data_IF_150585136654
#
_entry.id   IF_150585136654
#
_cell.length_a   1.000
_cell.length_b   1.000
_cell.length_c   1.000
_cell.angle_alpha   90.00
_cell.angle_beta   90.00
_cell.angle_gamma   90.00
#
_symmetry.space_group_name_H-M   'P 1'
#
loop_
_entity.id
_entity.type
_entity.pdbx_description
1 polymer ?
#
# COMPACT_ATOMS: atom_id res chain seq x y z
N UNK A 1 12.68 -6.99 -7.32
CA UNK A 1 11.17 -6.65 -8.28
C UNK A 1 11.06 -6.25 -9.36
N UNK A 2 11.27 -5.81 -10.27
CA UNK A 2 11.35 -5.65 -11.47
C UNK A 2 11.31 -6.66 -12.61
N UNK A 3 11.98 -7.86 -11.91
CA UNK A 3 12.52 -8.90 -13.15
C UNK A 3 11.12 -9.93 -12.62
N UNK A 4 10.63 -10.05 -11.17
CA UNK A 4 9.31 -10.63 -10.75
C UNK A 4 8.16 -10.16 -11.44
N UNK A 5 8.28 -8.53 -11.37
CA UNK A 5 6.66 -8.16 -12.04
C UNK A 5 6.98 -7.67 -13.91
N UNK A 6 7.92 -8.91 -14.80
CA UNK A 6 8.15 -9.30 -16.05
C UNK A 6 7.20 -10.63 -15.94
N UNK A 7 7.47 -11.46 -15.00
CA UNK A 7 6.63 -12.77 -15.26
C UNK A 7 5.19 -12.42 -14.91
N UNK A 8 4.86 -11.21 -14.57
CA UNK A 8 3.08 -11.08 -14.07
C UNK A 8 2.37 -10.55 -14.90
N UNK A 9 1.66 -10.54 -15.35
CA UNK A 9 0.14 -10.16 -16.42
C UNK A 9 0.23 -8.77 -16.59
N UNK A 10 0.57 -8.18 -15.21
CA UNK A 10 0.20 -7.16 -14.51
C UNK A 10 1.64 -6.24 -14.98
N UNK A 11 2.43 -6.24 -15.69
CA UNK A 11 3.73 -5.76 -16.05
C UNK A 11 3.90 -4.66 -16.61
N UNK A 12 2.37 -4.05 -17.08
CA UNK A 12 2.62 -2.43 -18.07
C UNK A 12 2.14 -1.70 -17.08
N UNK A 13 1.16 -1.85 -16.03
CA UNK A 13 0.41 -1.23 -15.18
C UNK A 13 1.61 -1.28 -14.42
N UNK A 14 2.53 -1.87 -13.55
CA UNK A 14 3.80 -1.98 -12.63
C UNK A 14 4.75 -0.85 -13.37
N UNK A 15 5.10 -1.08 -14.70
CA UNK A 15 6.35 -0.71 -15.06
C UNK A 15 5.60 1.14 -15.25
N UNK A 16 4.22 1.31 -15.93
CA UNK A 16 4.11 3.00 -16.03
C UNK A 16 3.67 3.31 -14.50
N UNK A 17 3.40 2.20 -13.05
CA UNK A 17 3.25 3.20 -12.00
C UNK A 17 4.19 3.06 -11.18
N UNK A 18 5.59 2.55 -11.48
CA UNK A 18 7.14 2.79 -10.92
C UNK A 18 8.00 4.06 -11.95
N UNK A 19 7.15 4.29 -13.18
CA UNK A 19 8.11 5.21 -14.18
C UNK A 19 7.29 6.93 -13.43
N UNK A 20 6.42 7.06 -13.11
CA UNK A 20 5.71 7.51 -12.41
C UNK A 20 6.43 8.31 -11.27
N UNK A 21 6.35 7.26 -10.30
CA UNK A 21 6.85 7.52 -9.05
C UNK A 21 8.32 8.02 -9.25
N UNK A 22 9.07 7.80 -9.95
CA UNK A 22 10.36 7.12 -9.95
C UNK A 22 10.69 9.18 -10.72
N UNK A 23 9.92 9.28 -11.35
CA UNK A 23 10.09 11.07 -11.89
C UNK A 23 9.75 11.82 -11.00
N UNK A 24 8.70 11.52 -10.14
CA UNK A 24 8.36 12.56 -9.39
C UNK A 24 9.43 12.45 -7.73
N UNK A 25 9.80 11.29 -7.94
CA UNK A 25 10.77 10.98 -6.98
C UNK A 25 12.11 11.24 -6.77
N UNK A 26 12.56 11.14 -8.26
CA UNK A 26 13.88 12.02 -8.89
C UNK A 26 13.51 13.37 -8.48
N UNK A 27 12.62 14.11 -9.33
CA UNK A 27 12.50 15.59 -8.79
C UNK A 27 12.11 15.94 -7.72
N UNK A 28 11.89 15.46 -6.56
CA UNK A 28 11.44 15.74 -5.24
C UNK A 28 12.83 15.72 -4.52
N UNK A 29 13.86 14.54 -4.61
CA UNK A 29 14.80 14.30 -4.24
C UNK A 29 15.91 15.07 -4.36
N UNK A 30 16.13 15.72 -5.73
CA UNK A 30 16.93 16.71 -6.77
C UNK A 30 16.16 17.75 -5.99
N UNK A 31 15.26 18.63 -6.09
CA UNK A 31 15.08 19.79 -5.24
C UNK A 31 15.41 20.23 -3.96
N UNK A 32 14.94 18.91 -3.04
CA UNK A 32 15.62 18.54 -1.48
C UNK A 32 17.08 19.05 -1.25
N UNK A 33 17.84 17.77 -1.99
CA UNK A 33 19.36 17.80 -2.29
C UNK A 33 20.33 18.83 -2.55
N UNK A 34 19.59 19.62 -3.83
CA UNK A 34 20.17 20.73 -4.10
C UNK A 34 20.02 21.68 -3.04
N UNK A 35 18.60 21.91 -2.65
CA UNK A 35 18.54 22.86 -1.53
C UNK A 35 19.44 22.93 -0.04
N UNK A 36 19.90 21.58 0.32
CA UNK A 36 20.39 21.52 1.25
C UNK A 36 21.95 21.58 1.04
N UNK A 37 22.21 21.36 -0.17
CA UNK A 37 23.69 21.43 -0.41
C UNK A 37 24.20 22.44 -0.70
N UNK A 38 23.24 23.26 -1.51
CA UNK A 38 23.50 24.54 -2.09
C UNK A 38 24.63 25.51 -1.46
N UNK A 39 25.51 25.59 -1.89
CA UNK A 39 26.75 26.38 -0.94
C UNK A 39 27.54 25.83 -0.46
N UNK A 40 27.83 24.27 0.08
CA UNK A 40 28.89 23.10 0.27
C UNK A 40 30.05 23.46 -0.09
N UNK A 41 31.04 23.80 0.65
CA UNK A 41 32.42 23.34 -0.03
C UNK A 41 32.88 22.41 -0.75
N UNK A 42 32.90 22.24 -2.07
CA UNK A 42 33.03 20.95 -2.67
C UNK A 42 33.76 21.49 -3.80
N UNK A 43 34.20 20.43 -4.97
CA UNK A 43 33.98 20.60 -6.26
C UNK A 43 33.06 20.77 -7.14
N UNK A 44 32.71 22.03 -7.29
CA UNK A 44 31.60 22.11 -8.40
C UNK A 44 31.53 21.53 -9.39
N UNK A 45 30.13 20.38 -9.55
CA UNK A 45 29.50 20.01 -10.80
C UNK A 45 28.73 20.98 -11.86
N UNK A 46 28.19 21.94 -11.29
CA UNK A 46 27.73 23.04 -12.01
C UNK A 46 27.33 24.33 -11.13
N UNK A 47 26.84 25.36 -11.71
CA UNK A 47 26.18 26.68 -10.95
C UNK A 47 24.92 26.60 -11.30
N UNK A 48 24.11 26.54 -10.50
CA UNK A 48 22.79 26.89 -9.95
C UNK A 48 22.52 28.11 -9.35
N UNK A 49 21.70 29.03 -9.58
CA UNK A 49 21.78 30.52 -9.18
C UNK A 49 22.85 31.28 -8.98
N UNK A 50 23.96 30.93 -9.38
CA UNK A 50 24.90 31.51 -9.05
C UNK A 50 25.68 31.25 -7.62
N UNK A 51 25.51 29.65 -7.08
CA UNK A 51 25.68 28.97 -5.97
C UNK A 51 26.75 27.68 -6.64
N UNK A 52 27.79 26.89 -6.19
CA UNK A 52 28.61 25.99 -6.60
C UNK A 52 26.94 24.58 -5.86
N UNK A 53 27.20 23.61 -7.11
CA UNK A 53 26.60 22.44 -6.23
C UNK A 53 28.03 20.89 -6.21
N UNK A 54 28.12 20.49 -5.33
CA UNK A 54 29.25 20.23 -5.36
C UNK A 54 28.79 18.43 -5.82
N UNK A 55 30.01 17.85 -6.27
CA UNK A 55 29.73 16.39 -6.82
C UNK A 55 29.31 15.62 -6.09
N UNK A 56 29.64 15.62 -4.72
CA UNK A 56 28.79 14.58 -3.77
C UNK A 56 27.82 14.87 -3.42
N UNK A 57 26.96 16.40 -3.33
CA UNK A 57 25.70 16.15 -3.92
C UNK A 57 25.31 14.83 -4.78
N UNK A 58 25.16 15.12 -6.05
CA UNK A 58 24.36 14.72 -6.80
C UNK A 58 24.58 13.00 -7.13
N UNK A 59 25.59 12.65 -5.69
CA UNK A 59 26.54 11.32 -5.89
C UNK A 59 24.76 10.70 -4.69
N UNK A 60 24.96 11.72 -3.28
CA UNK A 60 24.12 11.44 -2.54
C UNK A 60 22.36 11.38 -3.13
N UNK A 61 22.20 12.26 -4.10
CA UNK A 61 20.89 11.97 -4.91
C UNK A 61 20.68 10.59 -5.73
N UNK A 62 21.84 10.63 -5.90
CA UNK A 62 21.50 9.07 -6.67
C UNK A 62 21.00 7.59 -6.04
N UNK A 63 22.19 8.13 -4.47
CA UNK A 63 21.87 6.95 -3.42
C UNK A 63 20.64 7.03 -2.78
N UNK A 64 20.16 7.97 -2.51
CA UNK A 64 18.77 7.87 -1.99
C UNK A 64 18.01 7.55 -2.74
N UNK A 65 17.58 8.16 -4.02
CA UNK A 65 17.08 7.80 -4.87
C UNK A 65 16.83 6.38 -5.57
N UNK A 66 17.99 5.18 -5.60
CA UNK A 66 17.99 4.30 -5.97
C UNK A 66 17.80 3.42 -4.60
N UNK A 67 17.91 4.24 -3.17
CA UNK A 67 17.27 3.05 -1.66
C UNK A 67 15.82 3.50 -2.09
N UNK A 68 15.18 4.84 -2.01
CA UNK A 68 13.80 4.88 -2.21
C UNK A 68 13.08 3.88 -3.20
N UNK A 69 13.55 4.34 -4.23
CA UNK A 69 12.80 3.72 -5.18
C UNK A 69 12.95 1.90 -5.74
N UNK A 70 14.08 1.42 -4.79
CA UNK A 70 14.18 -0.21 -4.78
C UNK A 70 12.81 -0.57 -3.47
N UNK A 71 12.61 0.27 -2.81
CA UNK A 71 12.00 -0.12 -1.87
C UNK A 71 10.60 0.03 -1.91
N UNK A 72 10.33 1.06 -2.65
CA UNK A 72 8.85 1.41 -3.12
C UNK A 72 8.44 0.42 -4.35
N UNK A 73 9.39 -0.42 -5.46
CA UNK A 73 9.04 -1.56 -5.82
C UNK A 73 8.97 -2.37 -5.45
N UNK A 74 9.55 -2.90 -4.29
CA UNK A 74 9.15 -4.47 -3.81
C UNK A 74 8.13 -3.82 -3.15
N UNK A 75 7.42 -3.02 -2.44
CA UNK A 75 5.92 -2.91 -2.26
C UNK A 75 4.88 -2.52 -3.02
N UNK A 76 5.23 -2.32 -4.16
CA UNK A 76 4.03 -2.43 -5.42
C UNK A 76 3.65 -3.57 -6.37
N UNK A 77 4.60 -4.41 -6.00
CA UNK A 77 4.92 -6.03 -7.01
C UNK A 77 4.14 -6.71 -5.79
N UNK A 78 4.40 -6.40 -4.41
CA UNK A 78 3.95 -7.44 -3.39
C UNK A 78 2.38 -6.87 -3.41
N UNK A 79 1.68 -5.55 -3.20
CA UNK A 79 0.55 -4.87 -3.41
C UNK A 79 -0.59 -5.29 -4.52
N UNK A 80 0.24 -5.18 -5.67
CA UNK A 80 -0.10 -5.64 -7.43
C UNK A 80 -0.85 -7.40 -7.51
N UNK A 81 0.17 -7.91 -6.62
CA UNK A 81 0.26 -9.30 -6.70
C UNK A 81 -0.08 -10.48 -5.97
N UNK A 82 -0.25 -9.62 -5.11
CA UNK A 82 -1.00 -10.18 -3.42
C UNK A 82 -2.40 -9.96 -3.16
N UNK A 83 -3.20 -10.53 -3.23
CA UNK A 83 -4.91 -10.51 -3.14
C UNK A 83 -4.86 -10.69 -1.52
N UNK A 84 -5.84 -9.77 -0.67
CA UNK A 84 -5.59 -9.49 0.49
C UNK A 84 -6.12 -11.00 1.22
N UNK A 85 -7.13 -11.70 0.57
CA UNK A 85 -7.50 -12.88 0.72
C UNK A 85 -6.44 -14.06 1.05
N UNK A 86 -5.56 -13.82 0.05
CA UNK A 86 -4.44 -15.21 -0.01
C UNK A 86 -3.58 -14.41 1.01
N UNK A 87 -3.12 -13.52 1.55
CA UNK A 87 -2.15 -12.99 2.67
C UNK A 87 -3.49 -12.94 3.82
N UNK A 88 -4.25 -12.88 4.38
CA UNK A 88 -5.26 -13.51 5.23
C UNK A 88 -5.16 -15.04 5.58
N UNK A 89 -5.52 -15.85 4.56
CA UNK A 89 -5.12 -16.89 4.74
C UNK A 89 -3.99 -17.59 4.67
N UNK A 90 -2.87 -17.27 4.26
CA UNK A 90 -1.58 -17.47 4.97
C UNK A 90 -1.16 -16.95 5.92
N UNK A 91 -1.62 -16.24 6.88
CA UNK A 91 -1.57 -15.91 8.37
C UNK A 91 -2.01 -17.13 9.23
N UNK A 92 -3.27 -17.02 8.42
CA UNK A 92 -4.28 -18.52 9.49
C UNK A 92 -3.00 -19.28 9.36
N UNK A 93 -2.81 -20.08 8.36
CA UNK A 93 -1.91 -21.36 7.98
C UNK A 93 -0.74 -21.06 9.20
N UNK A 94 -0.27 -19.63 9.47
CA UNK A 94 0.79 -19.76 10.48
C UNK A 94 0.39 -19.85 11.99
N UNK A 95 -0.75 -20.05 12.34
CA UNK A 95 -1.74 -19.71 13.45
C UNK A 95 -2.15 -18.80 13.83
N UNK A 96 -2.94 -17.65 13.25
CA UNK A 96 -3.19 -17.18 13.41
C UNK A 96 -4.99 -17.75 13.15
N UNK A 97 -5.50 -16.95 14.73
CA UNK A 97 -7.10 -17.72 14.72
C UNK A 97 -8.00 -17.11 13.99
N UNK A 98 -9.60 -18.57 13.46
CA UNK A 98 -9.58 -18.07 12.43
C UNK A 98 -10.71 -16.39 12.64
N UNK A 99 -11.66 -16.28 13.54
CA UNK A 99 -11.78 -14.85 13.73
C UNK A 99 -11.35 -13.99 13.63
N UNK A 100 -9.46 -13.64 14.01
CA UNK A 100 -8.70 -12.40 13.45
C UNK A 100 -8.61 -12.44 12.16
N UNK A 101 -8.56 -13.78 11.26
CA UNK A 101 -8.52 -13.65 9.86
C UNK A 101 -9.82 -13.08 9.40
N UNK A 102 -11.06 -13.64 9.50
CA UNK A 102 -12.25 -12.48 9.70
C UNK A 102 -12.45 -11.48 9.67
N UNK A 103 -12.01 -11.38 10.91
CA UNK A 103 -11.91 -9.51 11.49
C UNK A 103 -11.12 -8.51 10.42
N UNK A 104 -10.20 -8.79 9.90
CA UNK A 104 -9.20 -8.23 8.95
C UNK A 104 -10.10 -8.55 7.50
N UNK A 105 -10.05 -9.18 7.20
CA UNK A 105 -10.55 -9.92 5.90
C UNK A 105 -12.20 -9.02 5.72
N UNK A 106 -13.18 -8.89 6.62
CA UNK A 106 -14.13 -8.29 6.52
C UNK A 106 -13.97 -6.65 7.16
N UNK A 107 -13.00 -6.47 7.92
CA UNK A 107 -12.50 -4.73 7.23
C UNK A 107 -12.58 -3.93 6.04
N UNK A 108 -11.34 -5.00 5.34
CA UNK A 108 -11.23 -4.57 3.84
C UNK A 108 -12.53 -4.77 3.41
N UNK A 109 -13.30 -5.60 3.18
CA UNK A 109 -14.47 -5.29 3.12
C UNK A 109 -15.63 -4.23 3.03
N UNK A 110 -15.52 -4.47 4.37
CA UNK A 110 -16.34 -2.98 4.99
C UNK A 110 -16.00 -1.96 4.29
N UNK A 111 -14.60 -1.56 4.03
CA UNK A 111 -14.18 -0.47 3.42
C UNK A 111 -15.12 0.06 2.00
N UNK A 112 -15.33 -0.72 1.39
CA UNK A 112 -15.75 -1.11 0.13
C UNK A 112 -17.21 -1.06 0.09
N UNK A 113 -17.73 -1.40 1.32
CA UNK A 113 -19.20 -1.45 1.59
C UNK A 113 -19.74 0.18 2.03
N UNK A 114 -18.45 1.14 2.64
CA UNK A 114 -18.94 2.23 3.16
C UNK A 114 -18.62 3.01 2.18
N UNK A 115 -18.25 2.92 1.21
CA UNK A 115 -18.02 3.86 -0.03
C UNK A 115 -19.32 3.69 -0.65
N UNK A 116 -19.89 2.65 -1.10
CA UNK A 116 -21.05 2.55 -1.80
C UNK A 116 -22.35 2.81 -0.64
N UNK A 117 -22.17 2.95 0.53
CA UNK A 117 -23.31 3.44 1.06
C UNK A 117 -23.16 4.84 1.55
N UNK A 118 -21.74 5.51 1.95
CA UNK A 118 -21.70 6.63 1.71
C UNK A 118 -22.36 7.23 0.65
N UNK A 119 -22.30 6.99 -0.84
CA UNK A 119 -22.71 7.63 -2.09
C UNK A 119 -24.03 7.59 -1.97
N UNK A 120 -24.48 6.72 -1.81
CA UNK A 120 -25.87 6.11 -1.58
C UNK A 120 -26.94 7.27 -1.04
N UNK A 121 -26.15 7.45 0.62
CA UNK A 121 -26.85 8.47 1.48
C UNK A 121 -26.58 9.48 1.01
N UNK A 122 -25.35 10.12 0.33
CA UNK A 122 -25.23 11.79 -0.54
C UNK A 122 -26.45 11.58 -1.60
N UNK A 123 -26.52 11.00 -2.23
CA UNK A 123 -27.54 11.00 -3.18
C UNK A 123 -29.05 11.16 -2.88
N UNK A 124 -29.34 10.46 -1.81
CA UNK A 124 -30.50 10.54 -0.87
C UNK A 124 -30.56 12.00 0.57
N UNK A 125 -29.89 12.57 -0.32
CA UNK A 125 -29.32 13.98 1.14
C UNK A 125 -29.41 14.90 0.02
N UNK A 126 -28.74 14.70 -1.23
CA UNK A 126 -28.99 15.80 -2.53
C UNK A 126 -30.40 15.94 -2.55
N UNK A 127 -31.29 14.58 -2.95
CA UNK A 127 -32.61 14.80 -3.17
C UNK A 127 -33.61 15.31 -2.05
N UNK A 128 -33.01 15.90 -0.84
CA UNK A 128 -33.70 16.33 0.37
C UNK A 128 -33.32 17.79 0.15
N UNK A 129 -32.07 18.60 -0.83
CA UNK A 129 -32.11 19.55 -0.53
C UNK A 129 -30.96 20.10 -0.15
N UNK A 130 -29.94 19.36 0.13
CA UNK A 130 -28.50 18.95 0.75
C UNK A 130 -27.26 19.25 -0.09
N UNK A 131 -27.20 20.73 -0.21
CA UNK A 131 -25.65 20.87 -0.72
C UNK A 131 -24.52 20.17 -0.36
N UNK A 132 -24.18 19.23 -1.28
CA UNK A 132 -23.07 18.12 -0.96
C UNK A 132 -21.97 19.02 -1.36
N UNK A 133 -22.22 19.31 -2.78
CA UNK A 133 -21.08 20.42 -3.89
C UNK A 133 -21.29 21.73 -3.72
N UNK A 134 -20.06 22.48 -3.77
CA UNK A 134 -19.77 24.05 -3.55
C UNK A 134 -18.44 24.24 -3.41
N UNK A 135 -18.53 25.30 -1.97
CA UNK A 135 -17.60 25.48 -1.37
C UNK A 135 -17.33 24.79 -0.19
N UNK A 136 -15.61 24.78 0.25
CA UNK A 136 -15.22 24.30 1.18
C UNK A 136 -16.14 23.85 2.70
N UNK A 137 -16.58 25.10 3.10
CA UNK A 137 -17.41 25.51 3.83
C UNK A 137 -18.76 24.56 3.82
N UNK A 138 -19.24 24.89 2.71
CA UNK A 138 -20.59 23.80 2.69
C UNK A 138 -20.68 22.22 2.86
N UNK A 139 -19.01 22.17 1.92
CA UNK A 139 -18.82 20.48 2.36
C UNK A 139 -18.70 20.28 3.42
N UNK A 140 -17.86 20.64 4.37
CA UNK A 140 -17.84 20.38 5.77
C UNK A 140 -19.45 20.38 7.04
N UNK A 141 -19.92 21.13 6.42
CA UNK A 141 -21.20 21.35 6.91
C UNK A 141 -21.78 19.82 6.23
N UNK A 142 -22.12 19.53 5.03
CA UNK A 142 -22.57 18.26 4.44
C UNK A 142 -22.54 17.06 5.45
N UNK A 143 -21.31 16.95 5.53
CA UNK A 143 -20.89 15.49 6.41
C UNK A 143 -21.41 15.53 7.39
N UNK A 144 -22.03 15.98 8.34
CA UNK A 144 -22.68 15.54 9.21
C UNK A 144 -24.07 15.05 9.06
N UNK A 145 -24.74 15.00 8.15
CA UNK A 145 -26.10 14.74 7.93
C UNK A 145 -25.95 13.78 6.75
N UNK A 146 -24.88 13.61 6.22
CA UNK A 146 -24.59 12.27 5.24
C UNK A 146 -23.80 11.10 6.29
N UNK A 147 -23.16 12.00 6.97
CA UNK A 147 -22.51 10.66 8.26
C UNK A 147 -23.03 9.78 9.25
N UNK A 148 -23.79 10.60 9.62
CA UNK A 148 -25.12 10.00 10.88
C UNK A 148 -25.92 8.68 10.40
N UNK A 149 -26.57 9.02 8.69
CA UNK A 149 -27.10 7.78 8.06
C UNK A 149 -26.36 6.74 7.96
N UNK A 150 -25.21 6.85 7.70
CA UNK A 150 -24.24 5.94 6.72
C UNK A 150 -23.46 5.27 8.25
N UNK A 151 -23.21 5.93 9.59
CA UNK A 151 -22.97 5.01 10.59
C UNK A 151 -24.28 4.22 11.16
N UNK A 152 -25.71 4.60 11.10
CA UNK A 152 -26.60 3.89 11.31
C UNK A 152 -26.84 2.59 10.59
N UNK A 153 -27.00 2.59 9.27
CA UNK A 153 -26.69 1.99 8.59
C UNK A 153 -25.71 0.79 8.66
N UNK A 154 -24.78 1.69 8.98
CA UNK A 154 -23.50 0.47 8.85
C UNK A 154 -23.65 -0.46 10.54
N UNK A 155 -24.22 -0.24 11.66
CA UNK A 155 -24.43 -0.24 12.52
C UNK A 155 -25.45 -2.07 12.30
N UNK A 156 -26.56 -1.04 11.64
CA UNK A 156 -27.56 -2.41 11.69
C UNK A 156 -27.01 -3.19 10.64
N UNK A 157 -26.25 -3.05 9.46
CA UNK A 157 -25.41 -4.23 8.56
C UNK A 157 -24.44 -5.36 9.64
N UNK A 158 -23.96 -4.44 10.72
CA UNK A 158 -23.26 -5.38 11.31
C UNK A 158 -23.97 -6.15 12.17
N UNK A 159 -25.08 -5.98 12.82
CA UNK A 159 -26.03 -6.77 13.90
C UNK A 159 -26.42 -7.85 12.69
N UNK A 160 -26.79 -7.25 11.43
CA UNK A 160 -27.70 -8.72 10.49
C UNK A 160 -26.65 -9.77 10.21
N UNK A 161 -24.91 -9.20 9.81
CA UNK A 161 -23.91 -9.98 9.73
C UNK A 161 -23.57 -10.96 10.94
N UNK A 162 -23.81 -10.35 11.95
CA UNK A 162 -23.66 -11.35 13.17
C UNK A 162 -24.63 -12.83 13.39
N UNK A 163 -25.65 -12.12 13.36
CA UNK A 163 -26.94 -13.09 13.49
C UNK A 163 -27.01 -14.20 12.28
N UNK A 164 -26.38 -13.63 11.35
CA UNK A 164 -26.36 -14.77 10.22
C UNK A 164 -25.04 -15.63 10.86
N UNK A 165 -23.56 -15.05 11.01
CA UNK A 165 -22.57 -15.65 11.71
C UNK A 165 -22.99 -16.89 12.86
N UNK A 166 -23.96 -16.08 13.77
CA UNK A 166 -24.24 -16.83 15.00
C UNK A 166 -24.99 -18.34 14.62
N UNK A 167 -25.99 -17.88 13.88
CA UNK A 167 -27.02 -18.94 12.81
C UNK A 167 -26.07 -19.93 12.17
N UNK A 168 -24.74 -19.84 12.07
CA UNK A 168 -23.70 -20.78 11.27
C UNK A 168 -23.09 -21.47 12.25
N UNK A 169 -23.15 -21.21 13.34
CA UNK A 169 -22.09 -21.54 14.64
C UNK A 169 -20.67 -21.54 14.02
N UNK A 170 -20.55 -20.19 13.43
CA UNK A 170 -19.18 -19.44 13.39
C UNK A 170 -17.91 -19.24 14.87
N UNK A 171 -18.87 -19.11 16.00
CA UNK A 171 -17.79 -19.13 17.31
C UNK A 171 -18.16 -20.40 18.09
N UNK A 172 -18.42 -22.09 17.33
CA UNK A 172 -18.50 -23.05 17.66
C UNK A 172 -17.00 -23.31 17.85
N UNK A 173 -16.63 -24.21 18.52
CA UNK A 173 -15.47 -24.60 18.75
C UNK A 173 -14.98 -26.17 18.00
N UNK A 174 -14.71 -26.24 16.42
CA UNK A 174 -14.88 -27.13 15.76
C UNK A 174 -13.58 -26.73 14.58
N UNK A 175 -13.58 -27.56 13.78
CA UNK A 175 -12.36 -27.62 12.80
C UNK A 175 -13.39 -26.70 11.39
N UNK A 176 -12.46 -25.52 11.81
CA UNK A 176 -12.93 -24.78 10.39
C UNK A 176 -12.24 -25.35 8.77
N UNK A 177 -12.93 -25.67 8.10
CA UNK A 177 -12.94 -26.21 6.48
C UNK A 177 -12.64 -24.63 5.84
N UNK A 178 -11.46 -24.75 5.33
CA UNK A 178 -11.12 -23.07 4.74
C UNK A 178 -11.85 -23.73 2.97
N UNK A 179 -12.41 -22.59 2.33
CA UNK A 179 -13.25 -22.97 1.33
C UNK A 179 -11.72 -22.93 -0.50
N UNK A 180 -10.78 -21.81 0.00
CA UNK A 180 -9.85 -21.82 -0.75
C UNK A 180 -8.47 -22.37 -0.34
N UNK A 181 -7.70 -23.40 -0.69
CA UNK A 181 -6.52 -23.77 -0.77
C UNK A 181 -5.90 -23.39 -1.56
N UNK A 182 -4.74 -22.47 -0.70
CA UNK A 182 -3.71 -21.99 -1.90
C UNK A 182 -2.65 -23.07 -1.55
N UNK A 183 -1.75 -23.33 -2.87
CA UNK A 183 -0.81 -24.52 -2.67
C UNK A 183 0.37 -24.30 -2.52
N UNK A 184 0.64 -24.57 -1.25
CA UNK A 184 2.12 -24.65 -0.27
C UNK A 184 3.51 -24.27 -1.47
N UNK A 185 3.77 -23.29 -1.27
CA UNK A 185 5.08 -23.10 -2.02
C UNK A 185 5.70 -23.95 -2.42
N UNK A 186 6.43 -24.53 -3.89
CA UNK A 186 7.78 -25.43 -3.91
C UNK A 186 9.12 -25.25 -3.47
N UNK A 187 9.26 -26.10 -3.23
CA UNK A 187 10.70 -26.11 -2.77
C UNK A 187 11.67 -25.12 -3.01
N UNK A 188 11.50 -25.40 -4.42
CA UNK A 188 12.41 -24.51 -5.36
C UNK A 188 12.67 -22.85 -5.14
N UNK A 189 10.90 -22.67 -4.73
CA UNK A 189 10.35 -21.73 -4.83
C UNK A 189 10.87 -20.51 -3.53
N UNK A 190 10.56 -21.38 -2.17
CA UNK A 190 11.70 -21.15 -0.85
C UNK A 190 12.98 -21.28 -1.80
N UNK A 191 13.52 -22.04 -1.78
CA UNK A 191 15.06 -22.04 -1.83
C UNK A 191 15.36 -20.66 -2.64
N UNK A 192 14.72 -20.10 -3.96
CA UNK A 192 14.93 -19.04 -4.57
C UNK A 192 14.59 -17.52 -3.21
N UNK A 193 13.37 -17.62 -2.85
CA UNK A 193 13.05 -16.31 -1.67
C UNK A 193 14.88 -16.59 -0.87
N UNK A 194 15.05 -17.56 0.23
CA UNK A 194 15.68 -17.63 1.03
C UNK A 194 17.30 -16.87 0.19
N UNK A 195 17.64 -16.94 -0.80
CA UNK A 195 19.08 -17.18 -1.48
C UNK A 195 18.68 -15.66 -2.17
N UNK A 196 17.50 -14.84 -2.50
CA UNK A 196 17.66 -13.72 -2.71
C UNK A 196 17.67 -12.75 -1.71
N UNK A 197 17.51 -13.57 -0.32
CA UNK A 197 17.58 -12.61 0.66
C UNK A 197 19.01 -12.82 1.46
N UNK A 198 19.86 -13.77 1.60
CA UNK A 198 20.82 -13.69 1.07
C UNK A 198 21.68 -13.33 0.23
N UNK A 199 21.70 -13.01 -0.73
CA UNK A 199 22.34 -11.98 -1.75
C UNK A 199 22.04 -10.32 -1.11
N UNK A 200 20.49 -10.00 -0.86
CA UNK A 200 20.59 -8.57 -0.44
C UNK A 200 21.42 -8.30 0.59
N UNK A 201 21.77 -9.41 2.04
CA UNK A 201 22.72 -9.30 3.22
C UNK A 201 24.22 -9.56 2.54
N UNK A 202 24.64 -10.13 1.99
CA UNK A 202 25.93 -10.29 1.46
C UNK A 202 26.02 -8.58 0.90
N UNK A 203 25.49 -8.43 0.17
CA UNK A 203 25.40 -6.85 -1.35
C UNK A 203 25.45 -5.67 0.13
N UNK A 204 24.81 -5.67 0.72
CA UNK A 204 24.79 -4.55 2.07
C UNK A 204 26.05 -4.77 2.87
N UNK A 205 26.58 -6.37 2.95
CA UNK A 205 27.47 -6.28 3.59
C UNK A 205 29.04 -5.68 3.36
N UNK A 206 28.92 -5.87 1.76
CA UNK A 206 30.05 -5.89 0.81
C UNK A 206 30.33 -4.63 0.28
N UNK A 207 29.32 -3.70 0.01
CA UNK A 207 28.98 -2.26 -0.35
C UNK A 207 30.02 -1.50 1.60
N UNK A 208 28.98 -2.10 2.18
CA UNK A 208 29.30 -1.13 3.52
C UNK A 208 30.99 -1.45 3.79
N UNK A 209 31.60 -2.51 3.05
CA UNK A 209 33.06 -2.35 3.38
C UNK A 209 34.07 -1.85 1.97
N UNK A 210 33.18 -1.29 1.03
CA UNK A 210 34.36 -0.45 0.02
C UNK A 210 33.68 0.72 -0.13
N UNK A 211 32.72 1.13 0.83
CA UNK A 211 32.54 2.39 0.97
C UNK A 211 32.40 2.82 2.62
#
# INVERSE_FOLDING_TARGET
ASVIAMTTPIYKKYFATIGIMFVVGCLFTVIVRLYVHLGDPGPAAFYLFGKAVPMAALISCLDLIFMIEGFLGIFLVFFMTTEMRDFCYCLEQKGMSPSATFMVLSTFSGIASIKDKLNNVRESQRARGIETEGSFIVKVKSILPVLFPVIISSMTGIEDKTLAMDARAFAANGKHTALRRITPAKFVEKLVAVLAVVICIVGTFVCKKYL
#
